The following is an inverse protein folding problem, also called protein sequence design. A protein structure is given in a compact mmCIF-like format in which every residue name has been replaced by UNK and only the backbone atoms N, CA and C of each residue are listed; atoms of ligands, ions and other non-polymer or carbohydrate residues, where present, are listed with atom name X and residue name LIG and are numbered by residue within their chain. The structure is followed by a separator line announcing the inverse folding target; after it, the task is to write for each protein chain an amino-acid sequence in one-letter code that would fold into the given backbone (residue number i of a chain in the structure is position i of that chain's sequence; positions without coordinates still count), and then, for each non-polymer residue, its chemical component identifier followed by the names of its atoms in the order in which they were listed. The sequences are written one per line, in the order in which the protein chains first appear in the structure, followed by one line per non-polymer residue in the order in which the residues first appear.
data_IF_316981434523
#
_entry.id   IF_316981434523
#
_cell.length_a   1.000
_cell.length_b   1.000
_cell.length_c   1.000
_cell.angle_alpha   90.00
_cell.angle_beta   90.00
_cell.angle_gamma   90.00
#
_symmetry.space_group_name_H-M   'P 1'
#
loop_
_entity.id
_entity.type
_entity.pdbx_description
1 polymer ?
#
# COMPACT_ATOMS: atom_id res chain seq x y z
N UNK A 1 -13.39 -40.44 25.63
CA UNK A 1 -12.55 -40.21 24.48
C UNK A 1 -12.11 -39.16 23.80
N UNK A 2 -11.50 -38.21 24.98
CA UNK A 2 -10.86 -36.70 24.33
C UNK A 2 -9.74 -36.89 23.42
N UNK A 3 -10.28 -36.22 22.10
CA UNK A 3 -8.98 -36.16 21.61
C UNK A 3 -8.51 -34.42 21.49
N UNK A 4 -7.87 -33.83 22.26
CA UNK A 4 -7.40 -32.41 22.80
C UNK A 4 -6.66 -32.37 21.46
N UNK A 5 -6.45 -31.31 20.62
CA UNK A 5 -5.46 -30.74 19.85
C UNK A 5 -4.57 -30.25 20.21
N UNK A 6 -2.82 -30.30 19.91
CA UNK A 6 -1.54 -30.31 20.77
C UNK A 6 -1.34 -28.65 20.89
N UNK A 7 -1.88 -27.76 21.80
CA UNK A 7 -0.98 -26.67 22.20
C UNK A 7 0.38 -26.85 21.99
N UNK A 8 0.94 -25.64 21.15
CA UNK A 8 2.04 -25.58 21.11
C UNK A 8 2.81 -25.14 22.08
N UNK A 9 3.56 -25.78 22.34
CA UNK A 9 4.53 -25.94 23.68
C UNK A 9 6.26 -25.27 23.22
N UNK A 10 6.95 -24.26 23.28
CA UNK A 10 7.92 -23.91 22.91
C UNK A 10 8.92 -24.98 23.59
N UNK A 11 9.46 -25.63 22.92
CA UNK A 11 10.68 -26.55 23.63
C UNK A 11 11.85 -25.79 24.42
N UNK A 12 12.39 -26.18 25.53
CA UNK A 12 12.93 -25.65 26.30
C UNK A 12 14.43 -25.31 25.75
N UNK A 13 14.80 -26.18 25.10
CA UNK A 13 16.02 -26.93 24.43
C UNK A 13 16.20 -26.54 22.79
N UNK A 14 15.36 -25.43 22.12
CA UNK A 14 15.87 -25.50 20.74
C UNK A 14 17.02 -24.22 21.00
N UNK A 15 18.08 -24.60 20.70
CA UNK A 15 18.90 -23.71 20.04
C UNK A 15 19.50 -22.03 20.20
N UNK A 16 19.43 -20.93 20.85
CA UNK A 16 19.26 -19.61 20.70
C UNK A 16 20.11 -19.10 19.32
N UNK A 17 21.06 -19.84 18.95
CA UNK A 17 21.87 -19.75 17.75
C UNK A 17 21.14 -20.00 16.46
N UNK A 18 21.25 -18.46 15.83
CA UNK A 18 20.23 -18.11 14.35
C UNK A 18 18.97 -18.09 14.06
N UNK A 19 18.24 -17.18 14.53
CA UNK A 19 17.50 -16.62 13.60
C UNK A 19 17.93 -15.93 12.32
N UNK A 20 17.85 -16.64 11.29
CA UNK A 20 18.81 -16.69 9.79
C UNK A 20 17.73 -15.53 9.30
N UNK A 21 17.76 -14.49 10.49
CA UNK A 21 16.55 -13.04 10.04
C UNK A 21 17.13 -12.11 9.39
N UNK A 22 18.05 -11.70 8.71
CA UNK A 22 18.84 -10.41 8.66
C UNK A 22 18.30 -9.61 7.35
N UNK A 23 17.37 -8.06 7.84
CA UNK A 23 17.03 -7.23 6.98
C UNK A 23 18.24 -7.07 5.90
N UNK A 24 18.47 -6.94 5.06
CA UNK A 24 19.33 -7.17 3.78
C UNK A 24 19.89 -5.60 4.30
N UNK A 25 20.96 -5.14 4.42
CA UNK A 25 21.61 -3.50 4.55
C UNK A 25 20.95 -2.47 3.05
N UNK A 26 21.09 -3.42 1.96
CA UNK A 26 21.03 -2.81 0.50
C UNK A 26 19.09 -2.43 0.41
N UNK A 27 18.74 -3.06 1.27
CA UNK A 27 17.39 -3.04 1.31
C UNK A 27 17.15 -2.16 1.83
N UNK A 28 17.84 -1.62 3.12
CA UNK A 28 17.70 -0.89 4.47
C UNK A 28 18.06 0.34 3.75
N UNK A 29 19.20 0.36 2.45
CA UNK A 29 19.88 1.73 2.19
C UNK A 29 18.51 2.08 1.17
N UNK A 30 17.96 1.15 0.12
CA UNK A 30 17.07 1.42 -1.15
C UNK A 30 16.21 2.85 -0.90
N UNK A 31 16.51 3.72 -1.65
CA UNK A 31 15.59 5.38 -1.55
C UNK A 31 15.69 5.51 -2.96
N UNK A 32 14.18 6.20 -3.03
CA UNK A 32 13.27 6.58 -4.45
C UNK A 32 12.94 7.81 -4.19
N UNK A 33 13.69 8.74 -3.95
CA UNK A 33 12.36 10.15 -3.75
C UNK A 33 11.47 10.45 -4.72
N UNK A 34 11.27 9.88 -6.11
CA UNK A 34 10.01 10.11 -6.32
C UNK A 34 9.04 9.59 -5.91
N UNK A 35 8.96 8.29 -5.24
CA UNK A 35 7.74 7.58 -4.70
C UNK A 35 7.49 8.79 -3.65
N UNK A 36 8.54 9.00 -2.55
CA UNK A 36 8.21 9.99 -1.77
C UNK A 36 7.54 11.28 -1.67
N UNK A 37 7.56 11.62 -3.08
CA UNK A 37 7.32 13.31 -3.70
C UNK A 37 6.13 12.47 -3.93
N UNK A 38 5.79 12.15 -5.19
CA UNK A 38 4.19 11.40 -5.10
C UNK A 38 3.55 11.07 -4.43
N UNK A 39 4.01 9.93 -3.41
CA UNK A 39 3.24 10.01 -2.37
C UNK A 39 2.57 11.19 -1.05
N UNK A 40 3.41 12.32 -1.14
CA UNK A 40 2.90 13.77 -0.55
C UNK A 40 1.90 14.42 -1.59
N UNK A 41 2.21 14.13 -3.30
CA UNK A 41 0.71 14.56 -3.80
C UNK A 41 -0.28 14.14 -3.41
N UNK A 42 -0.60 13.05 -3.27
CA UNK A 42 -1.66 12.04 -2.87
C UNK A 42 -2.18 12.40 -0.80
N UNK A 43 -1.11 12.68 -0.17
CA UNK A 43 -0.97 12.48 1.05
C UNK A 43 -0.76 13.33 2.05
N UNK A 44 -1.15 14.57 2.68
CA UNK A 44 -1.18 15.80 3.65
C UNK A 44 0.00 15.03 4.83
N UNK A 45 1.04 14.57 4.30
CA UNK A 45 2.40 14.33 5.67
C UNK A 45 3.29 15.06 5.43
N UNK A 46 4.08 15.52 6.39
CA UNK A 46 5.46 15.72 6.05
C UNK A 46 6.60 14.88 5.66
N UNK A 47 7.25 15.26 5.20
CA UNK A 47 8.43 14.50 4.49
C UNK A 47 9.02 13.95 5.37
N UNK A 48 9.49 13.93 6.56
CA UNK A 48 9.88 12.96 7.52
C UNK A 48 9.13 11.86 7.62
N UNK A 49 7.82 11.84 7.91
CA UNK A 49 6.39 11.25 8.13
C UNK A 49 6.49 10.62 6.49
N UNK A 50 6.94 10.85 5.66
CA UNK A 50 6.09 9.96 4.19
C UNK A 50 7.49 9.34 3.82
N UNK A 51 8.80 9.34 4.59
CA UNK A 51 10.30 9.28 4.32
C UNK A 51 10.20 7.98 5.74
N UNK A 52 9.81 7.92 6.93
CA UNK A 52 9.40 6.55 7.93
C UNK A 52 7.95 5.90 7.18
N UNK A 53 7.26 6.33 6.46
CA UNK A 53 6.59 5.45 6.14
C UNK A 53 7.17 4.52 4.81
N UNK A 54 7.50 4.93 4.09
CA UNK A 54 8.41 4.12 3.18
C UNK A 54 9.63 3.16 3.74
N UNK A 55 10.33 3.61 5.48
CA UNK A 55 10.94 2.62 5.45
C UNK A 55 10.17 1.78 6.06
N UNK A 56 8.84 2.08 6.60
CA UNK A 56 8.45 0.93 7.47
C UNK A 56 7.90 -0.02 6.41
N UNK A 57 7.32 0.44 5.08
CA UNK A 57 7.21 -0.13 3.70
C UNK A 57 7.91 -1.68 3.38
N UNK A 58 9.29 -0.84 2.92
CA UNK A 58 10.32 -2.07 3.27
C UNK A 58 10.89 -3.06 4.28
N UNK A 59 10.01 -3.20 5.07
CA UNK A 59 9.71 -3.89 6.13
C UNK A 59 8.97 -5.00 6.44
N UNK A 60 8.06 -4.46 5.53
CA UNK A 60 6.70 -5.28 5.49
C UNK A 60 6.62 -6.15 4.45
N UNK A 61 7.23 -5.37 3.16
CA UNK A 61 7.66 -6.13 1.57
C UNK A 61 8.58 -7.14 2.43
N UNK A 62 9.00 -6.89 3.25
CA UNK A 62 10.70 -7.75 3.67
C UNK A 62 9.33 -9.70 4.09
N UNK A 63 8.65 -8.89 4.92
CA UNK A 63 8.01 -9.78 6.12
C UNK A 63 6.93 -10.77 5.02
N UNK A 64 6.01 -9.79 4.04
CA UNK A 64 5.15 -10.31 3.18
C UNK A 64 6.18 -11.60 2.52
N UNK A 65 7.17 -10.89 1.64
CA UNK A 65 8.38 -12.26 0.78
C UNK A 65 8.20 -13.57 1.91
N UNK A 66 8.60 -13.23 3.18
CA UNK A 66 8.81 -14.31 3.79
C UNK A 66 7.67 -15.33 4.07
N UNK A 67 6.64 -13.93 4.78
CA UNK A 67 5.52 -15.16 5.08
C UNK A 67 4.78 -15.94 3.62
N UNK A 68 5.09 -15.88 2.71
CA UNK A 68 4.52 -16.36 0.90
C UNK A 68 5.79 -17.49 0.96
N UNK A 69 7.14 -17.50 1.33
CA UNK A 69 7.88 -18.37 1.44
C UNK A 69 7.51 -19.52 2.34
N UNK A 70 7.33 -19.39 3.57
CA UNK A 70 6.75 -19.63 4.43
C UNK A 70 5.57 -20.13 4.71
N UNK A 71 4.52 -20.04 3.89
CA UNK A 71 2.85 -20.57 3.57
C UNK A 71 2.28 -19.86 4.93
N UNK A 72 2.83 -18.79 5.96
CA UNK A 72 2.11 -17.89 6.76
C UNK A 72 1.03 -16.97 6.10
N UNK A 73 -0.22 -16.74 6.67
CA UNK A 73 -0.81 -15.53 6.59
C UNK A 73 -0.26 -14.25 6.88
N UNK A 74 -0.14 -13.56 6.24
CA UNK A 74 0.04 -11.99 6.51
C UNK A 74 -0.79 -11.19 5.78
N UNK A 75 -1.28 -10.34 6.52
CA UNK A 75 -2.32 -9.01 6.05
C UNK A 75 -2.02 -7.51 6.01
N UNK A 76 -2.25 -7.00 5.22
CA UNK A 76 -3.13 -5.80 6.07
C UNK A 76 -3.75 -5.52 6.95
N UNK A 77 -3.37 -5.14 8.34
CA UNK A 77 -4.45 -5.05 8.87
C UNK A 77 -4.42 -3.45 8.90
N UNK A 78 -6.39 -2.94 9.63
CA UNK A 78 -6.43 -1.67 9.68
C UNK A 78 -5.09 -0.83 10.78
N UNK A 79 -4.32 -1.14 11.23
CA UNK A 79 -3.40 0.11 12.02
C UNK A 79 -2.49 0.04 10.77
N UNK A 80 -2.22 -0.89 10.10
CA UNK A 80 -0.92 -0.41 8.76
C UNK A 80 -1.45 0.01 7.97
N UNK A 81 -2.67 0.19 7.63
CA UNK A 81 -3.38 1.63 6.18
C UNK A 81 -2.34 1.90 6.08
N UNK A 82 -1.78 2.82 6.42
CA UNK A 82 -0.58 3.91 5.99
C UNK A 82 0.52 3.35 5.15
N UNK A 83 0.98 2.08 5.38
CA UNK A 83 1.87 1.28 4.71
C UNK A 83 1.37 0.86 3.42
N UNK A 84 -0.21 0.30 3.14
CA UNK A 84 -0.57 0.12 2.23
C UNK A 84 -1.08 0.71 1.16
N UNK A 85 -0.63 1.70 2.18
CA UNK A 85 -0.68 3.27 1.16
C UNK A 85 0.14 3.95 0.19
N UNK A 86 1.30 3.17 0.78
CA UNK A 86 2.83 3.74 0.33
C UNK A 86 3.29 2.39 -0.40
N UNK A 87 2.78 1.41 -0.53
CA UNK A 87 3.07 0.32 -1.33
C UNK A 87 2.44 0.04 -2.27
N UNK A 88 0.80 0.96 -2.49
CA UNK A 88 0.24 1.10 -3.75
C UNK A 88 0.90 2.63 -4.48
N UNK A 89 1.36 3.39 -3.94
CA UNK A 89 2.19 4.00 -4.73
C UNK A 89 3.28 3.96 -5.32
N UNK A 90 3.85 3.06 -4.17
CA UNK A 90 5.60 2.21 -4.54
C UNK A 90 5.31 1.25 -6.45
N UNK A 91 3.90 0.40 -6.22
CA UNK A 91 3.66 -0.53 -7.54
C UNK A 91 3.32 0.64 -8.83
N UNK A 92 2.91 2.21 -8.26
CA UNK A 92 2.45 2.57 -9.51
C UNK A 92 3.85 3.29 -10.22
N UNK A 93 5.52 2.83 -9.73
CA UNK A 93 6.35 3.03 -10.18
C UNK A 93 6.45 1.80 -11.08
N UNK A 94 6.05 1.08 -11.58
CA UNK A 94 6.06 -0.23 -12.34
C UNK A 94 7.10 -0.76 -12.65
N UNK A 95 8.40 0.04 -13.44
CA UNK A 95 9.63 -0.40 -13.49
C UNK A 95 10.97 -0.15 -12.44
N UNK A 96 10.73 0.18 -11.50
CA UNK A 96 10.99 0.63 -10.65
C UNK A 96 10.96 -0.49 -9.07
N UNK A 97 9.50 -0.82 -9.24
CA UNK A 97 8.80 -1.44 -8.38
C UNK A 97 9.41 -3.25 -8.75
N UNK A 98 9.68 -3.58 -10.32
CA UNK A 98 9.48 -4.79 -10.87
C UNK A 98 11.38 -4.90 -10.26
N UNK A 99 12.16 -3.88 -10.79
CA UNK A 99 13.39 -4.07 -10.43
C UNK A 99 13.51 -4.47 -9.34
N UNK A 100 12.97 -3.83 -8.60
CA UNK A 100 13.54 -3.57 -6.81
C UNK A 100 12.41 -4.84 -6.18
N UNK A 101 11.61 -5.96 -6.54
CA UNK A 101 11.14 -7.01 -6.60
C UNK A 101 11.82 -8.11 -7.24
N UNK A 102 12.93 -7.84 -7.99
CA UNK A 102 13.43 -8.86 -8.63
C UNK A 102 14.65 -8.96 -7.84
N UNK A 103 15.52 -7.40 -7.48
CA UNK A 103 16.64 -7.81 -6.78
C UNK A 103 16.72 -7.96 -5.48
N UNK A 104 15.60 -7.82 -4.62
CA UNK A 104 15.69 -7.93 -3.25
C UNK A 104 14.52 -9.48 -3.28
N UNK A 105 13.68 -9.98 -3.69
CA UNK A 105 13.17 -11.02 -3.41
C UNK A 105 12.99 -12.13 -4.66
N UNK A 106 13.59 -11.70 -6.13
CA UNK A 106 14.09 -12.73 -6.83
C UNK A 106 12.36 -13.09 -7.71
N UNK A 107 11.14 -11.84 -7.79
CA UNK A 107 10.39 -11.99 -7.98
C UNK A 107 9.51 -11.05 -7.53
N UNK A 108 8.44 -11.00 -8.43
CA UNK A 108 7.34 -9.63 -8.40
C UNK A 108 6.73 -10.03 -7.16
N UNK A 109 6.48 -9.32 -5.94
CA UNK A 109 5.55 -9.26 -5.03
C UNK A 109 4.30 -8.82 -5.15
N UNK A 110 3.06 -9.64 -5.55
CA UNK A 110 2.09 -8.68 -6.16
C UNK A 110 0.95 -8.59 -4.99
N UNK A 111 0.63 -7.37 -5.12
CA UNK A 111 -0.51 -6.93 -4.22
C UNK A 111 -1.88 -7.51 -4.56
N UNK A 112 -2.52 -8.28 -3.51
CA UNK A 112 -3.81 -8.88 -3.85
C UNK A 112 -4.95 -8.38 -3.08
N UNK A 113 -6.13 -7.57 -3.77
CA UNK A 113 -6.74 -6.92 -3.17
C UNK A 113 -8.07 -7.95 -2.60
N UNK A 114 -8.38 -7.53 -1.28
CA UNK A 114 -9.05 -8.34 -0.44
C UNK A 114 -10.74 -7.49 -0.75
N UNK A 115 -11.48 -8.62 -1.27
CA UNK A 115 -13.04 -8.40 -1.73
C UNK A 115 -14.09 -8.80 -0.83
N UNK A 116 -15.37 -8.47 -1.11
CA UNK A 116 -16.86 -9.44 -0.12
C UNK A 116 -17.02 -10.29 -0.15
N UNK A 117 -16.54 -11.09 -1.64
CA UNK A 117 -16.45 -12.36 -2.48
C UNK A 117 -15.26 -12.98 -1.13
N UNK A 118 -14.46 -12.50 -1.51
CA UNK A 118 -13.20 -14.14 -0.56
C UNK A 118 -13.92 -13.73 0.92
N UNK A 119 -14.05 -12.41 1.77
CA UNK A 119 -14.87 -12.73 3.19
C UNK A 119 -15.84 -13.67 3.38
N UNK A 120 -16.97 -13.61 2.55
CA UNK A 120 -17.81 -14.42 2.18
C UNK A 120 -17.75 -16.09 2.17
N UNK A 121 -16.28 -16.71 1.36
CA UNK A 121 -15.81 -17.39 1.13
C UNK A 121 -15.20 -18.00 2.51
N UNK A 122 -13.90 -17.26 3.16
CA UNK A 122 -13.34 -17.36 4.07
C UNK A 122 -14.34 -17.65 5.24
N UNK A 123 -15.42 -17.10 5.28
CA UNK A 123 -16.20 -17.14 6.80
C UNK A 123 -17.18 -18.61 6.51
N UNK A 124 -17.07 -18.83 5.06
CA UNK A 124 -18.08 -20.24 5.25
C UNK A 124 -17.23 -21.68 5.36
N UNK A 125 -15.31 -20.97 4.96
CA UNK A 125 -14.53 -22.47 5.03
C UNK A 125 -14.52 -22.55 6.63
N UNK A 126 -14.06 -21.02 7.25
CA UNK A 126 -13.99 -21.52 8.67
C UNK A 126 -14.95 -21.78 9.45
N UNK A 127 -16.33 -21.47 8.78
CA UNK A 127 -17.49 -22.25 10.12
C UNK A 127 -17.64 -23.52 9.32
N UNK A 128 -17.15 -24.38 8.69
CA UNK A 128 -16.89 -25.63 7.98
C UNK A 128 -15.97 -26.92 9.09
N UNK A 129 -15.14 -25.53 9.40
CA UNK A 129 -13.98 -26.13 10.16
C UNK A 129 -14.45 -26.09 11.80
N UNK A 130 -15.75 -25.80 11.72
CA UNK A 130 -15.85 -25.27 13.37
C UNK A 130 -15.06 -23.50 14.27
N UNK A 131 -14.73 -23.08 13.43
CA UNK A 131 -13.53 -21.50 13.96
C UNK A 131 -14.56 -20.67 13.63
N UNK A 132 -14.45 -19.92 14.45
CA UNK A 132 -15.05 -18.54 14.28
C UNK A 132 -14.33 -17.31 13.41
N UNK A 133 -14.79 -16.54 12.89
CA UNK A 133 -14.28 -15.67 12.04
C UNK A 133 -13.16 -14.75 13.07
N UNK A 134 -13.76 -14.11 14.37
CA UNK A 134 -13.11 -14.04 15.24
C UNK A 134 -11.82 -14.62 16.33
N UNK A 135 -11.74 -15.94 16.24
CA UNK A 135 -11.00 -16.53 16.39
C UNK A 135 -9.71 -16.69 15.27
N UNK A 136 -10.18 -16.89 14.41
CA UNK A 136 -9.03 -16.76 13.22
C UNK A 136 -8.18 -15.46 13.40
N UNK A 137 -8.83 -14.20 13.18
CA UNK A 137 -8.68 -13.41 12.93
C UNK A 137 -7.67 -12.76 14.27
N UNK A 138 -8.04 -13.18 15.75
CA UNK A 138 -7.14 -13.21 16.76
C UNK A 138 -5.90 -14.20 17.07
N UNK A 139 -5.95 -14.84 16.15
CA UNK A 139 -4.82 -16.48 15.96
C UNK A 139 -3.57 -15.80 14.28
N UNK A 140 -4.38 -15.24 13.37
CA UNK A 140 -3.53 -14.55 12.38
C UNK A 140 -3.02 -13.76 12.84
N UNK A 141 -3.44 -12.30 14.03
CA UNK A 141 -3.22 -11.25 14.39
C UNK A 141 -1.42 -11.65 15.13
N UNK A 142 -1.49 -12.29 16.27
CA UNK A 142 -1.38 -13.05 17.04
C UNK A 142 0.19 -13.61 16.45
N UNK A 143 0.26 -14.32 15.24
CA UNK A 143 1.21 -14.84 14.88
C UNK A 143 2.16 -13.95 13.95
N UNK A 144 1.15 -12.84 13.35
CA UNK A 144 1.68 -11.75 12.31
C UNK A 144 2.72 -10.70 13.25
N UNK A 145 2.04 -10.45 14.44
CA UNK A 145 2.69 -9.69 15.67
C UNK A 145 4.04 -10.26 16.05
N UNK A 146 3.94 -11.99 16.35
CA UNK A 146 4.97 -12.62 16.83
C UNK A 146 5.94 -12.96 15.16
N UNK A 147 5.65 -12.91 14.49
CA UNK A 147 6.90 -12.53 13.41
C UNK A 147 7.89 -11.44 13.41
N UNK A 148 6.57 -9.87 13.76
CA UNK A 148 7.03 -8.80 12.95
C UNK A 148 8.44 -8.09 14.85
N UNK A 149 7.58 -9.22 15.57
CA UNK A 149 8.58 -8.43 16.83
C UNK A 149 10.33 -9.77 17.14
N UNK A 150 9.71 -10.75 16.18
CA UNK A 150 10.93 -11.15 16.64
C UNK A 150 11.93 -11.03 15.09
N UNK A 151 11.44 -10.62 14.63
CA UNK A 151 12.25 -9.88 13.09
C UNK A 151 13.18 -8.63 13.51
N UNK A 152 11.94 -7.43 13.96
CA UNK A 152 12.34 -5.84 13.84
C UNK A 152 12.17 -5.71 15.21
N UNK A 153 11.83 -6.27 16.55
CA UNK A 153 11.64 -6.17 18.07
C UNK A 153 10.29 -5.49 18.38
N UNK A 154 10.24 -5.33 19.46
CA UNK A 154 9.23 -4.88 20.17
C UNK A 154 8.46 -3.23 20.01
N UNK A 155 9.57 -2.49 19.21
CA UNK A 155 9.33 -0.94 18.67
C UNK A 155 8.85 -1.18 17.57
N UNK A 156 9.12 -1.82 16.48
CA UNK A 156 8.47 -1.86 15.20
C UNK A 156 6.91 -2.34 15.62
N UNK A 157 6.62 -3.09 16.36
CA UNK A 157 5.37 -3.51 16.79
C UNK A 157 4.67 -2.10 17.27
N UNK A 158 4.95 -1.42 18.38
CA UNK A 158 3.93 -0.54 18.45
C UNK A 158 4.45 0.68 17.65
N UNK A 159 5.41 0.75 16.98
CA UNK A 159 4.97 1.81 15.43
C UNK A 159 4.36 1.30 14.91
N UNK A 160 3.73 0.20 14.33
CA UNK A 160 2.29 -0.20 13.42
C UNK A 160 1.38 -0.64 14.00
N UNK A 161 1.23 -1.04 15.14
CA UNK A 161 -0.18 -0.98 16.10
C UNK A 161 -0.39 -0.07 16.97
N UNK A 162 0.13 0.68 17.32
CA UNK A 162 0.22 2.16 18.05
C UNK A 162 0.11 3.55 17.44
N UNK A 163 1.43 3.61 17.31
CA UNK A 163 1.36 4.80 16.32
C UNK A 163 1.05 5.28 14.73
N UNK A 164 1.32 4.20 14.54
CA UNK A 164 0.35 4.81 12.66
C UNK A 164 -0.91 3.88 12.88
N UNK A 165 -1.68 3.42 13.95
CA UNK A 165 -2.93 2.87 14.18
C UNK A 165 -3.98 3.97 14.55
N UNK A 166 -2.94 5.05 15.49
CA UNK A 166 -3.73 6.14 15.86
C UNK A 166 -3.18 7.17 14.82
N UNK A 167 -2.19 7.61 14.25
CA UNK A 167 -1.72 8.39 13.27
C UNK A 167 -2.42 8.61 11.90
N UNK A 168 -3.06 7.37 11.90
CA UNK A 168 -3.34 7.04 10.04
C UNK A 168 -4.33 5.95 10.37
N UNK A 169 -5.38 5.59 11.50
CA UNK A 169 -6.94 5.13 11.03
C UNK A 169 -7.44 5.50 9.83
N UNK A 170 -8.75 5.10 9.74
CA UNK A 170 -9.15 4.93 8.38
C UNK A 170 -9.77 6.76 8.36
N UNK A 171 -10.50 7.10 9.49
CA UNK A 171 -11.34 8.42 9.79
C UNK A 171 -9.77 9.84 9.80
N UNK A 172 -8.76 9.60 9.84
CA UNK A 172 -7.67 10.66 9.49
C UNK A 172 -6.89 10.46 8.17
N UNK A 173 -6.87 9.58 7.81
CA UNK A 173 -6.24 8.91 6.18
C UNK A 173 -7.67 9.67 4.96
N UNK A 174 -8.72 9.68 5.48
CA UNK A 174 -9.92 10.21 4.68
C UNK A 174 -10.00 11.60 4.65
N UNK A 175 -9.20 11.76 5.95
CA UNK A 175 -8.81 13.55 6.12
C UNK A 175 -7.85 14.17 5.28
N UNK A 176 -7.00 13.46 5.33
CA UNK A 176 -5.61 14.22 5.05
C UNK A 176 -4.77 13.57 3.41
N UNK A 177 -6.08 12.44 2.73
CA UNK A 177 -6.04 12.42 1.30
C UNK A 177 -6.42 13.50 0.24
N UNK A 178 -5.42 13.73 -0.33
CA UNK A 178 -5.09 15.16 -1.10
C UNK A 178 -6.02 14.72 -2.42
N UNK A 179 -6.59 16.27 -2.82
CA UNK A 179 -7.26 15.31 -4.52
C UNK A 179 -6.35 15.66 -5.25
N UNK A 180 -5.46 14.31 -6.11
CA UNK A 180 -4.34 15.19 -6.65
C UNK A 180 -4.91 16.11 -8.12
N UNK A 181 -4.01 17.48 -7.08
CA UNK A 181 -4.04 18.63 -8.01
C UNK A 181 -2.85 19.11 -7.49
N UNK A 182 -1.38 19.69 -8.61
CA UNK A 182 -0.50 20.39 -7.91
C UNK A 182 -0.78 21.53 -8.17
N UNK A 183 -0.75 22.31 -7.42
CA UNK A 183 -1.59 23.52 -7.25
C UNK A 183 -2.51 23.93 -6.27
N UNK A 184 -2.37 25.52 -5.33
CA UNK A 184 -3.57 25.85 -4.91
C UNK A 184 -4.47 26.62 -6.20
N UNK A 185 -5.20 25.75 -6.79
CA UNK A 185 -6.20 26.23 -7.40
C UNK A 185 -7.42 26.15 -7.65
N UNK A 186 -8.06 27.11 -6.78
CA UNK A 186 -9.70 27.29 -6.48
C UNK A 186 -10.36 27.65 -7.45
N UNK A 187 -10.50 26.89 -8.55
CA UNK A 187 -11.09 26.68 -9.69
C UNK A 187 -11.02 24.99 -10.18
N UNK A 188 -11.53 24.30 -9.43
CA UNK A 188 -11.78 23.01 -10.20
C UNK A 188 -12.42 23.48 -11.82
N UNK A 189 -12.52 23.29 -12.24
CA UNK A 189 -13.42 23.47 -13.77
C UNK A 189 -14.53 22.74 -13.36
N UNK A 190 -15.71 23.64 -13.86
CA UNK A 190 -17.06 22.65 -13.46
C UNK A 190 -17.46 21.85 -14.90
N UNK A 191 -17.89 20.28 -15.00
CA UNK A 191 -18.25 19.57 -16.14
C UNK A 191 -19.36 20.42 -16.92
N UNK A 192 -19.65 19.96 -18.15
CA UNK A 192 -20.79 20.99 -18.99
C UNK A 192 -21.62 19.67 -18.64
N UNK A 193 -22.83 20.70 -18.44
CA UNK A 193 -23.99 20.12 -18.51
C UNK A 193 -24.71 18.97 -19.78
N UNK A 194 -24.78 17.40 -19.13
CA UNK A 194 -25.23 16.87 -19.81
C UNK A 194 -26.23 17.03 -21.07
N UNK A 195 -27.09 17.93 -20.70
CA UNK A 195 -28.28 18.06 -22.07
C UNK A 195 -27.97 18.99 -22.65
N UNK A 196 -27.38 20.45 -21.84
CA UNK A 196 -26.63 21.20 -22.65
C UNK A 196 -25.71 20.83 -24.17
N UNK A 197 -24.90 19.15 -23.37
CA UNK A 197 -24.13 19.17 -24.66
C UNK A 197 -24.69 18.09 -25.81
N UNK A 198 -25.86 17.35 -24.98
CA UNK A 198 -26.74 17.30 -26.26
C UNK A 198 -27.05 17.69 -27.28
N UNK A 199 -27.15 18.68 -27.28
CA UNK A 199 -27.35 19.62 -28.27
C UNK A 199 -27.14 20.18 -29.24
N UNK A 200 -25.72 20.20 -28.84
CA UNK A 200 -24.42 20.74 -29.26
C UNK A 200 -24.29 19.79 -30.96
N UNK A 201 -23.80 20.81 -31.61
CA UNK A 201 -22.75 19.99 -32.76
C UNK A 201 -21.18 19.91 -32.22
N UNK A 202 -21.08 18.52 -33.02
CA UNK A 202 -19.67 18.08 -32.57
C UNK A 202 -18.51 19.12 -32.48
N UNK A 203 -18.23 20.26 -33.17
CA UNK A 203 -17.74 21.62 -33.24
C UNK A 203 -17.92 21.88 -32.00
N UNK A 204 -19.09 22.54 -31.87
CA UNK A 204 -19.01 22.96 -30.20
C UNK A 204 -19.41 22.62 -28.90
N UNK A 205 -19.24 21.46 -29.08
CA UNK A 205 -19.08 19.95 -27.93
C UNK A 205 -17.62 20.25 -27.95
N UNK A 206 -16.25 20.39 -28.94
CA UNK A 206 -15.49 20.12 -28.75
C UNK A 206 -15.12 21.34 -28.23
N UNK A 207 -15.16 22.61 -28.77
CA UNK A 207 -15.09 24.03 -28.49
C UNK A 207 -15.72 24.20 -26.84
N UNK A 208 -16.54 24.03 -26.78
CA UNK A 208 -17.09 23.75 -25.12
C UNK A 208 -16.17 22.99 -23.92
N UNK A 209 -15.72 22.00 -24.24
CA UNK A 209 -15.05 21.02 -24.02
C UNK A 209 -13.09 21.64 -23.77
N UNK A 210 -12.91 22.58 -24.80
CA UNK A 210 -11.82 22.87 -24.57
C UNK A 210 -11.84 24.02 -23.44
N UNK A 211 -12.78 25.28 -23.60
CA UNK A 211 -12.51 26.19 -22.96
C UNK A 211 -13.34 26.42 -21.40
N UNK A 212 -13.92 24.66 -21.41
CA UNK A 212 -13.90 24.42 -19.17
C UNK A 212 -12.64 23.88 -19.10
N UNK A 213 -11.68 23.35 -19.70
CA UNK A 213 -10.52 22.38 -19.47
C UNK A 213 -9.68 23.75 -19.14
N UNK A 214 -9.51 23.69 -17.83
CA UNK A 214 -8.69 24.89 -16.81
C UNK A 214 -7.11 24.27 -17.59
N UNK A 215 -6.77 25.92 -17.42
CA UNK A 215 -5.31 25.77 -17.74
C UNK A 215 -4.12 25.24 -16.58
N UNK A 216 -4.87 25.05 -15.62
CA UNK A 216 -4.10 23.91 -14.14
C UNK A 216 -3.73 23.21 -14.98
N UNK A 217 -2.37 22.96 -14.75
CA UNK A 217 -1.33 21.76 -15.19
C UNK A 217 -1.76 20.30 -15.61
N UNK A 218 -2.84 20.50 -16.56
CA UNK A 218 -3.73 19.23 -16.82
C UNK A 218 -3.42 19.02 -18.44
N UNK A 219 -2.22 18.55 -18.40
CA UNK A 219 -2.19 17.10 -19.95
C UNK A 219 -2.52 18.42 -20.84
N UNK A 220 -1.25 18.91 -21.66
CA UNK A 220 -1.53 19.48 -23.10
C UNK A 220 -0.58 20.60 -24.00
N UNK A 221 0.53 20.05 -23.84
CA UNK A 221 1.68 21.03 -24.62
C UNK A 221 2.81 20.53 -24.48
N UNK A 222 3.33 20.19 -26.12
CA UNK A 222 4.30 19.56 -26.88
C UNK A 222 5.06 19.35 -25.45
N UNK A 223 4.72 17.70 -24.91
CA UNK A 223 5.05 17.25 -23.88
C UNK A 223 4.54 16.32 -23.32
N UNK A 224 4.28 15.07 -23.27
CA UNK A 224 2.84 13.98 -22.16
C UNK A 224 2.96 14.47 -21.07
N UNK A 225 1.55 14.67 -20.91
CA UNK A 225 1.45 14.55 -18.67
C UNK A 225 2.23 14.30 -18.26
N UNK A 226 2.59 14.85 -17.12
CA UNK A 226 3.55 14.77 -16.23
C UNK A 226 3.04 13.74 -15.08
N UNK A 227 2.14 12.98 -15.25
CA UNK A 227 1.51 12.34 -13.78
C UNK A 227 1.38 10.53 -14.29
N UNK A 228 1.43 10.16 -15.95
CA UNK A 228 1.31 9.10 -16.74
C UNK A 228 1.43 9.53 -18.06
N UNK A 229 3.05 9.35 -18.21
CA UNK A 229 3.52 9.04 -19.40
C UNK A 229 2.76 7.95 -20.28
N UNK A 230 1.45 7.92 -21.07
CA UNK A 230 1.28 7.11 -21.86
C UNK A 230 2.30 6.37 -22.58
N UNK A 231 3.25 6.83 -22.96
CA UNK A 231 4.33 6.86 -23.89
C UNK A 231 5.33 6.31 -22.94
N UNK A 232 6.32 5.43 -23.18
CA UNK A 232 6.93 4.82 -22.17
C UNK A 232 9.04 5.07 -22.31
N UNK A 233 8.80 6.13 -22.93
CA UNK A 233 9.97 6.71 -23.44
C UNK A 233 11.07 7.57 -23.18
N UNK A 234 10.36 7.92 -21.42
CA UNK A 234 11.64 9.17 -20.76
C UNK A 234 11.47 8.94 -19.19
N UNK A 235 12.22 8.50 -18.58
CA UNK A 235 11.87 8.04 -16.84
C UNK A 235 11.79 9.83 -16.21
N UNK A 236 10.90 10.44 -15.54
CA UNK A 236 10.87 11.75 -15.13
C UNK A 236 11.81 12.03 -14.37
N UNK A 237 12.34 11.20 -13.71
CA UNK A 237 13.02 10.71 -11.99
C UNK A 237 14.21 10.12 -12.18
N UNK A 238 15.41 10.76 -13.40
CA UNK A 238 16.65 10.48 -13.11
C UNK A 238 17.70 10.80 -11.97
#
# INVERSE_FOLDING_TARGET
MENAIPMYQPDPASNTDSLPFHFPMELAEYRKDGIIKKFRDEWSVSEHAACDIFEETKKFLFLADYAQKHCVTFEIDEAVLIIDKMWHTFILFTKEYAEFCDTFFGRMLHHIPFCRAHLVEKIRDLSSRGISLSEYKRGRLQQQIDIIHATFGIETVRKWYVEFGNSYSLQKLNTIQRPVYHEDLVHIGFPMDLEAARSLTPTALIEGIIQRQNPSMYCGGHGCGVYCSCNSNKSLYS
#
